data_IF_780655191310
#
_entry.id   IF_780655191310
#
_cell.length_a   1.000
_cell.length_b   1.000
_cell.length_c   1.000
_cell.angle_alpha   90.00
_cell.angle_beta   90.00
_cell.angle_gamma   90.00
#
_symmetry.space_group_name_H-M   'P 1'
#
loop_
_entity.id
_entity.type
_entity.pdbx_description
1 polymer ?
#
# COMPACT_ATOMS: atom_id res chain seq x y z
N UNK A 1 16.42 -6.72 5.52
CA UNK A 1 16.78 -5.82 6.64
C UNK A 1 15.28 -5.05 6.87
N UNK A 2 14.39 -5.59 6.30
CA UNK A 2 13.23 -4.99 6.78
C UNK A 2 12.47 -5.61 8.23
N UNK A 3 12.75 -7.17 8.36
CA UNK A 3 12.70 -8.00 9.67
C UNK A 3 13.32 -6.59 10.83
N UNK A 4 13.64 -5.80 10.81
CA UNK A 4 14.30 -4.89 11.93
C UNK A 4 13.38 -4.34 12.56
N UNK A 5 12.21 -3.59 11.35
CA UNK A 5 10.85 -2.81 11.48
C UNK A 5 10.01 -3.81 13.00
N UNK A 6 9.98 -5.01 12.68
CA UNK A 6 9.38 -6.19 14.01
C UNK A 6 9.76 -5.71 15.41
N UNK A 7 11.13 -5.23 15.41
CA UNK A 7 11.69 -4.84 16.71
C UNK A 7 11.50 -3.66 17.39
N UNK A 8 10.42 -2.75 16.52
CA UNK A 8 10.26 -1.58 16.64
C UNK A 8 9.62 -1.43 18.28
N UNK A 9 9.69 -0.86 19.34
CA UNK A 9 8.78 -0.01 20.33
C UNK A 9 7.88 0.82 20.01
N UNK A 10 6.69 -0.16 20.30
CA UNK A 10 5.17 0.53 20.15
C UNK A 10 4.62 0.98 21.17
N UNK A 11 5.72 1.00 22.46
CA UNK A 11 4.74 1.88 23.54
C UNK A 11 4.89 3.06 23.18
N UNK A 12 5.73 3.60 22.52
CA UNK A 12 5.93 5.44 22.55
C UNK A 12 5.12 5.69 21.40
N UNK A 13 4.68 5.01 20.64
CA UNK A 13 4.04 5.78 19.28
C UNK A 13 2.95 6.78 19.67
N UNK A 14 3.04 7.64 19.07
CA UNK A 14 2.17 8.84 19.45
C UNK A 14 1.10 9.00 18.17
N UNK A 15 0.01 9.41 18.36
CA UNK A 15 -1.10 9.22 17.30
C UNK A 15 -1.21 10.72 17.13
N UNK A 16 -1.92 11.30 15.66
CA UNK A 16 -2.93 12.32 15.55
C UNK A 16 -3.83 11.98 14.82
N UNK A 17 -5.34 12.26 15.75
CA UNK A 17 -6.62 12.00 15.52
C UNK A 17 -7.28 12.91 14.37
N UNK A 18 -8.02 12.78 13.43
CA UNK A 18 -8.58 13.99 12.69
C UNK A 18 -10.11 13.49 12.92
N UNK A 19 -11.22 13.70 12.94
CA UNK A 19 -12.47 13.62 12.74
C UNK A 19 -13.25 14.86 12.60
N UNK A 20 -14.16 14.75 11.62
CA UNK A 20 -14.76 15.79 10.75
C UNK A 20 -15.83 14.81 10.49
N UNK A 21 -17.20 15.04 9.97
CA UNK A 21 -18.46 14.84 9.30
C UNK A 21 -17.71 14.05 8.02
N UNK A 22 -18.12 12.60 7.70
CA UNK A 22 -17.67 11.78 6.94
C UNK A 22 -15.89 11.43 7.10
N UNK A 23 -15.21 12.30 7.70
CA UNK A 23 -13.43 12.05 7.95
C UNK A 23 -13.58 11.15 9.01
N UNK A 24 -12.46 10.20 9.62
CA UNK A 24 -12.04 9.76 10.68
C UNK A 24 -10.78 9.30 10.21
N UNK A 25 -9.75 9.88 10.63
CA UNK A 25 -7.94 9.64 10.21
C UNK A 25 -6.98 9.66 11.18
N UNK A 26 -6.51 8.67 11.15
CA UNK A 26 -5.15 8.54 12.54
C UNK A 26 -3.51 8.66 11.84
N UNK A 27 -2.89 9.33 12.18
CA UNK A 27 -1.65 9.61 11.37
C UNK A 27 -0.59 9.27 12.80
N UNK A 28 0.30 8.53 12.28
CA UNK A 28 1.98 8.30 13.45
C UNK A 28 2.77 8.11 11.91
N UNK A 29 4.22 8.88 12.94
CA UNK A 29 5.30 8.17 12.62
C UNK A 29 6.30 6.83 13.59
N UNK A 30 5.88 5.69 13.58
CA UNK A 30 6.27 4.97 14.75
C UNK A 30 7.85 4.55 13.93
N UNK A 31 8.16 4.45 12.58
CA UNK A 31 9.03 3.75 12.16
C UNK A 31 10.69 4.93 12.35
N UNK A 32 11.56 4.56 12.88
CA UNK A 32 12.57 5.41 13.03
C UNK A 32 13.00 5.62 11.70
N UNK A 33 14.01 6.82 11.34
CA UNK A 33 14.39 6.84 10.27
C UNK A 33 14.91 5.92 9.56
N UNK A 34 16.38 5.71 9.94
CA UNK A 34 17.23 4.61 9.62
C UNK A 34 16.91 3.28 8.92
N UNK A 35 15.71 3.04 10.21
CA UNK A 35 15.02 1.45 9.62
C UNK A 35 13.97 1.93 8.50
N UNK A 36 13.30 3.11 8.01
CA UNK A 36 12.89 3.66 7.14
C UNK A 36 13.37 3.53 5.87
N UNK A 37 14.73 4.03 6.19
CA UNK A 37 15.85 4.49 4.80
C UNK A 37 16.33 3.19 4.17
N UNK A 38 16.55 2.09 5.17
CA UNK A 38 16.66 0.63 5.07
C UNK A 38 15.48 -0.20 4.17
N UNK A 39 14.35 0.10 4.94
CA UNK A 39 13.00 -0.50 4.10
C UNK A 39 12.83 -0.37 2.95
N UNK A 40 13.06 1.19 2.94
CA UNK A 40 12.51 1.66 1.50
C UNK A 40 13.60 1.31 0.46
N UNK A 41 15.21 1.35 0.55
CA UNK A 41 16.17 0.59 -0.43
C UNK A 41 15.72 -0.91 -0.36
N UNK A 42 15.62 -2.02 0.34
CA UNK A 42 15.12 -3.10 0.11
C UNK A 42 13.99 -3.28 -0.64
N UNK A 43 12.82 -2.54 -1.05
CA UNK A 43 11.50 -2.16 -1.67
C UNK A 43 12.45 -2.03 -2.62
N UNK A 44 13.24 -0.54 -3.09
CA UNK A 44 13.63 -0.21 -4.77
C UNK A 44 14.11 -1.46 -5.24
N UNK A 45 14.92 -2.37 -4.53
CA UNK A 45 15.68 -3.13 -5.13
C UNK A 45 15.09 -4.69 -5.36
N UNK A 46 13.86 -4.83 -4.44
CA UNK A 46 13.05 -6.12 -4.38
C UNK A 46 11.80 -6.07 -5.13
N UNK A 47 11.36 -5.47 -5.50
CA UNK A 47 9.94 -4.82 -6.03
C UNK A 47 10.19 -4.84 -7.47
N UNK A 48 9.09 -6.00 -8.41
CA UNK A 48 9.18 -5.89 -9.80
C UNK A 48 7.52 -5.22 -9.83
N UNK A 49 8.02 -4.11 -10.34
CA UNK A 49 6.34 -3.24 -10.95
C UNK A 49 5.49 -4.12 -12.30
N UNK A 50 4.97 -3.79 -11.97
CA UNK A 50 3.96 -4.09 -13.19
C UNK A 50 4.48 -3.34 -14.48
N UNK A 51 4.16 -4.20 -15.88
CA UNK A 51 4.33 -3.50 -17.14
C UNK A 51 3.47 -3.90 -18.32
N UNK A 52 3.45 -3.79 -19.17
CA UNK A 52 2.68 -3.55 -20.49
C UNK A 52 1.51 -3.43 -20.11
N UNK A 53 0.40 -4.05 -20.48
CA UNK A 53 -1.23 -3.85 -20.36
C UNK A 53 -1.39 -3.74 -18.89
N UNK A 54 -0.65 -4.47 -17.83
CA UNK A 54 -0.98 -4.15 -16.43
C UNK A 54 -0.52 -2.59 -15.89
N UNK A 55 0.52 -2.20 -16.53
CA UNK A 55 1.13 -0.50 -16.57
C UNK A 55 0.00 0.68 -16.96
N UNK A 56 -1.27 -0.15 -17.56
CA UNK A 56 -2.22 0.92 -18.10
C UNK A 56 -3.64 1.12 -17.66
N UNK A 57 -3.94 2.36 -17.83
CA UNK A 57 -5.89 2.58 -17.30
C UNK A 57 -6.47 2.97 -18.09
N UNK A 58 -7.84 2.65 -17.99
CA UNK A 58 -8.53 3.48 -18.86
C UNK A 58 -9.50 3.94 -17.88
N UNK A 59 -9.56 5.22 -18.91
CA UNK A 59 -10.56 6.14 -18.76
C UNK A 59 -11.06 6.67 -19.89
N UNK A 60 -12.39 7.25 -19.87
CA UNK A 60 -13.36 7.66 -20.87
C UNK A 60 -12.92 7.16 -22.15
N UNK A 61 -12.86 5.61 -21.82
CA UNK A 61 -12.49 4.57 -23.33
C UNK A 61 -11.46 4.72 -23.67
N UNK A 62 -10.88 5.85 -23.43
CA UNK A 62 -9.61 5.56 -24.16
C UNK A 62 -8.30 4.92 -22.92
N UNK A 63 -7.02 4.46 -23.68
CA UNK A 63 -6.35 3.76 -22.58
C UNK A 63 -4.72 4.47 -22.25
N UNK A 64 -4.23 4.94 -21.65
CA UNK A 64 -3.10 5.84 -21.12
C UNK A 64 -2.51 4.95 -20.23
N UNK A 65 -0.95 5.65 -20.24
CA UNK A 65 0.07 4.79 -18.98
C UNK A 65 -0.47 5.52 -17.73
N UNK A 66 -0.25 4.43 -16.74
CA UNK A 66 0.00 5.00 -15.23
C UNK A 66 0.88 6.20 -15.21
N UNK A 67 0.90 7.18 -14.84
CA UNK A 67 1.65 8.00 -14.23
C UNK A 67 2.71 8.03 -13.03
N UNK A 68 2.70 6.80 -12.90
CA UNK A 68 3.25 6.09 -11.41
C UNK A 68 3.56 4.25 -11.79
N UNK A 69 5.03 3.98 -11.15
CA UNK A 69 4.66 2.21 -11.38
C UNK A 69 3.26 1.90 -9.88
N UNK A 70 2.84 0.76 -10.25
CA UNK A 70 2.08 0.00 -9.60
C UNK A 70 2.43 -1.40 -9.21
N UNK A 71 1.97 -2.10 -8.05
CA UNK A 71 1.89 -3.69 -8.00
C UNK A 71 0.85 -4.21 -6.86
N UNK A 72 0.32 -5.28 -7.36
CA UNK A 72 -0.02 -5.59 -6.13
C UNK A 72 0.09 -6.86 -5.35
N UNK A 73 0.14 -7.39 -4.23
CA UNK A 73 0.51 -8.31 -3.38
C UNK A 73 -0.60 -8.41 -2.66
N UNK A 74 -0.76 -10.21 -2.32
CA UNK A 74 -1.92 -10.76 -1.69
C UNK A 74 -1.97 -11.79 -0.94
N UNK A 75 -2.90 -12.48 -0.26
CA UNK A 75 -3.37 -13.90 0.30
C UNK A 75 -3.53 -14.58 -1.26
N UNK A 76 -3.41 -15.67 -1.22
CA UNK A 76 -4.16 -16.89 -2.01
C UNK A 76 -5.44 -16.64 -2.90
N UNK A 77 -5.52 -16.60 -3.56
CA UNK A 77 -7.15 -15.89 -4.53
C UNK A 77 -7.49 -15.05 -4.20
N UNK A 78 -6.62 -13.78 -3.74
CA UNK A 78 -6.78 -12.25 -4.03
C UNK A 78 -6.34 -11.78 -5.67
N UNK A 79 -7.79 -10.94 -5.81
CA UNK A 79 -7.47 -10.07 -6.94
C UNK A 79 -7.75 -9.12 -6.76
N UNK A 80 -7.13 -8.23 -7.57
CA UNK A 80 -7.01 -6.46 -7.68
C UNK A 80 -7.98 -5.74 -8.50
N UNK A 81 -9.06 -5.13 -8.97
CA UNK A 81 -9.79 -4.91 -9.92
C UNK A 81 -9.72 -3.22 -9.82
N UNK A 82 -9.31 -3.04 -10.85
CA UNK A 82 -9.05 -1.28 -10.89
C UNK A 82 -9.02 -0.76 -12.83
N UNK A 83 -10.41 0.18 -12.97
CA UNK A 83 -10.18 0.80 -13.89
C UNK A 83 -11.14 -0.80 -14.87
N UNK A 84 -11.52 -1.29 -14.51
CA UNK A 84 -12.24 -2.45 -15.29
C UNK A 84 -11.09 -3.73 -15.80
N UNK A 85 -9.88 -3.56 -14.84
CA UNK A 85 -9.25 -4.74 -15.29
C UNK A 85 -9.16 -5.83 -14.09
N UNK A 86 -9.05 -6.82 -13.86
CA UNK A 86 -8.84 -7.66 -12.84
C UNK A 86 -7.79 -8.41 -12.54
N UNK A 87 -6.52 -7.90 -12.01
CA UNK A 87 -5.31 -8.68 -12.16
C UNK A 87 -5.00 -9.39 -10.86
N UNK A 88 -4.35 -10.75 -10.89
CA UNK A 88 -3.91 -11.41 -9.43
C UNK A 88 -3.37 -10.32 -8.76
N UNK A 89 -3.69 -10.88 -7.42
CA UNK A 89 -2.64 -10.16 -6.55
C UNK A 89 -1.29 -11.30 -6.55
N UNK A 90 0.02 -10.53 -6.61
CA UNK A 90 1.24 -11.43 -6.62
C UNK A 90 1.65 -12.19 -5.05
N UNK A 91 1.91 -13.62 -4.74
CA UNK A 91 2.54 -13.78 -3.61
C UNK A 91 3.17 -12.77 -3.13
N UNK A 92 2.79 -12.68 -1.52
CA UNK A 92 3.72 -11.49 -1.06
C UNK A 92 5.56 -11.49 -0.85
N UNK A 93 6.45 -11.01 -0.82
CA UNK A 93 7.78 -10.77 -0.98
C UNK A 93 8.14 -10.57 0.49
N UNK A 94 9.30 -11.09 0.93
CA UNK A 94 9.23 -11.29 2.96
C UNK A 94 9.63 -9.81 3.60
N UNK A 95 10.33 -8.51 2.46
CA UNK A 95 10.01 -7.25 2.85
C UNK A 95 8.56 -6.80 2.76
N UNK A 96 7.85 -6.75 2.66
CA UNK A 96 6.20 -6.46 2.72
C UNK A 96 5.29 -7.32 3.53
N UNK A 97 5.80 -8.49 4.02
CA UNK A 97 4.96 -9.34 4.66
C UNK A 97 5.62 -8.83 6.40
N UNK A 98 6.86 -8.00 6.30
CA UNK A 98 7.66 -7.71 7.36
C UNK A 98 6.26 -6.27 8.14
N UNK A 99 6.32 -5.23 6.75
CA UNK A 99 5.48 -4.10 6.43
C UNK A 99 4.26 -4.67 6.95
N UNK A 100 3.25 -5.73 6.87
CA UNK A 100 2.02 -6.43 7.13
C UNK A 100 2.11 -6.74 8.56
N UNK A 101 3.21 -7.32 8.97
CA UNK A 101 3.46 -7.74 10.34
C UNK A 101 3.52 -6.77 11.36
N UNK A 102 4.56 -5.72 11.09
CA UNK A 102 4.44 -4.62 11.92
C UNK A 102 2.69 -3.93 11.87
N UNK A 103 2.49 -3.82 10.91
CA UNK A 103 1.09 -2.76 10.72
C UNK A 103 -0.33 -3.91 12.06
N UNK A 104 -0.06 -5.22 11.57
CA UNK A 104 -0.38 -6.01 12.75
C UNK A 104 -0.08 -5.88 14.37
N UNK A 105 0.81 -6.09 13.98
CA UNK A 105 1.67 -5.43 15.62
C UNK A 105 0.91 -3.93 16.28
N UNK A 106 1.33 -2.96 15.41
CA UNK A 106 0.81 -1.54 15.67
C UNK A 106 -1.01 -1.73 15.58
N UNK A 107 -1.77 -1.91 15.29
CA UNK A 107 -3.25 -1.86 15.25
C UNK A 107 -3.63 -3.19 15.48
N UNK A 108 -3.53 -4.44 15.27
CA UNK A 108 -4.45 -5.59 15.63
C UNK A 108 -5.14 -6.13 14.48
N UNK A 109 -4.79 -5.45 13.25
CA UNK A 109 -5.57 -5.52 12.10
C UNK A 109 -4.73 -6.34 10.98
N UNK A 110 -5.26 -7.41 10.59
CA UNK A 110 -4.45 -8.09 9.46
C UNK A 110 -5.00 -8.05 7.91
N UNK A 111 -4.35 -7.49 7.28
CA UNK A 111 -3.90 -7.00 6.00
C UNK A 111 -3.95 -8.20 5.28
N UNK A 112 -5.18 -8.86 4.02
CA UNK A 112 -4.42 -9.54 3.24
C UNK A 112 -4.40 -9.68 1.53
N UNK A 113 -3.98 -7.89 1.47
CA UNK A 113 -3.89 -7.15 0.51
C UNK A 113 -3.13 -5.93 0.21
N UNK A 114 -1.86 -5.37 -0.46
CA UNK A 114 -1.66 -4.26 -0.53
C UNK A 114 -1.46 -3.90 -2.18
N UNK A 115 -2.02 -2.94 -1.75
CA UNK A 115 -1.03 -2.27 -3.29
C UNK A 115 -0.43 -1.38 -3.29
N UNK A 116 0.73 -1.57 -4.07
CA UNK A 116 1.97 -0.32 -3.80
C UNK A 116 2.46 0.52 -5.39
N UNK A 117 2.20 1.98 -4.92
CA UNK A 117 2.63 2.61 -5.87
C UNK A 117 3.91 3.36 -5.45
N UNK A 118 4.69 3.73 -6.75
CA UNK A 118 6.03 4.11 -6.39
C UNK A 118 5.54 5.55 -7.74
N UNK A 119 6.05 6.19 -7.23
CA UNK A 119 6.19 8.08 -7.98
C UNK A 119 7.58 7.96 -7.71
N UNK A 120 8.14 8.20 -8.89
CA UNK A 120 9.43 8.76 -9.40
C UNK A 120 10.08 10.12 -8.62
N UNK A 121 8.87 10.57 -9.01
CA UNK A 121 9.24 12.07 -8.65
C UNK A 121 7.83 12.75 -8.51
N UNK A 122 8.21 14.38 -8.35
CA UNK A 122 6.61 15.03 -8.33
C UNK A 122 6.02 15.15 -9.25
N UNK A 123 6.27 14.28 -10.72
CA UNK A 123 5.46 14.69 -12.37
C UNK A 123 4.70 12.88 -11.85
N UNK A 124 5.09 12.22 -11.43
CA UNK A 124 4.19 11.30 -10.78
C UNK A 124 2.81 11.93 -9.90
N UNK A 125 1.96 11.12 -10.02
CA UNK A 125 0.44 11.32 -9.58
C UNK A 125 -0.64 10.39 -9.38
N UNK A 126 -1.64 10.50 -8.51
CA UNK A 126 -3.13 10.22 -8.74
C UNK A 126 -3.68 11.16 -8.53
N UNK A 127 -4.85 11.01 -9.52
CA UNK A 127 -5.87 11.62 -9.35
C UNK A 127 -6.93 11.16 -8.37
N UNK A 128 -7.39 12.83 -8.64
CA UNK A 128 -8.71 12.68 -7.42
C UNK A 128 -9.80 11.42 -7.23
N UNK A 129 -9.61 10.60 -6.11
CA UNK A 129 -10.48 9.14 -6.43
C UNK A 129 -11.02 9.02 -4.82
N UNK A 130 -11.88 7.43 -5.21
CA UNK A 130 -11.72 7.07 -3.66
C UNK A 130 -11.86 5.77 -3.86
N UNK A 131 -11.31 4.90 -2.74
CA UNK A 131 -11.20 3.70 -2.23
C UNK A 131 -12.70 3.03 -2.38
N UNK A 132 -13.48 2.31 -3.27
CA UNK A 132 -14.68 1.93 -2.96
C UNK A 132 -15.09 0.73 -4.20
N UNK A 133 -14.08 -0.10 -4.29
CA UNK A 133 -13.89 -1.14 -5.28
C UNK A 133 -14.75 -2.25 -4.72
N UNK A 134 -15.71 -2.99 -5.10
CA UNK A 134 -16.65 -4.02 -4.31
C UNK A 134 -16.14 -4.91 -3.51
N UNK A 135 -14.92 -5.22 -3.87
CA UNK A 135 -14.23 -6.15 -2.95
C UNK A 135 -13.84 -5.92 -1.97
N UNK A 136 -14.01 -4.64 -1.69
CA UNK A 136 -13.37 -3.74 -0.16
C UNK A 136 -14.05 -4.32 1.38
N UNK A 137 -13.81 -4.66 2.02
CA UNK A 137 -14.44 -4.38 3.43
C UNK A 137 -14.70 -3.24 3.96
N UNK A 138 -16.02 -2.44 3.74
CA UNK A 138 -16.13 -1.02 3.87
C UNK A 138 -16.15 -1.19 5.97
N UNK A 139 -16.35 -2.33 6.37
CA UNK A 139 -15.79 -2.00 7.85
C UNK A 139 -14.60 -2.26 8.22
N UNK A 140 -13.57 -2.03 7.49
CA UNK A 140 -12.39 -2.19 7.87
C UNK A 140 -11.50 -0.95 6.80
N UNK A 141 -10.82 -0.53 7.76
CA UNK A 141 -10.30 0.72 7.63
C UNK A 141 -8.52 0.32 6.38
N UNK A 142 -8.53 1.34 5.55
CA UNK A 142 -7.21 1.22 4.88
C UNK A 142 -6.53 1.80 5.13
N UNK A 143 -4.73 1.12 5.74
CA UNK A 143 -3.42 1.36 6.08
C UNK A 143 -2.65 2.07 5.03
N UNK A 144 -2.41 3.31 4.35
CA UNK A 144 -1.11 3.96 3.88
C UNK A 144 0.04 4.28 4.98
N UNK A 145 1.08 3.63 4.27
CA UNK A 145 2.71 3.48 5.10
C UNK A 145 3.26 4.39 4.05
#
# INVERSE_FOLDING_TARGET
MSQKILDIDLKSVTWKSTRKEGLNIEYSVPIPRTIADAVLQELEETITYFTGDLAKIKVFGKVYSLPRQQVAYGDPGITYRYSGTTVPALPWPQSVLSLRDFLFKLKGIKYDFVLINRYKNGSDHMGEHRDNEPDLDLTMPIASM
#
